data_IF_408678770398
#
_entry.id   IF_408678770398
#
_cell.length_a   1.000
_cell.length_b   1.000
_cell.length_c   1.000
_cell.angle_alpha   90.00
_cell.angle_beta   90.00
_cell.angle_gamma   90.00
#
_symmetry.space_group_name_H-M   'P 1'
#
loop_
_entity.id
_entity.type
_entity.pdbx_description
1 polymer ?
#
# COMPACT_ATOMS: atom_id res chain seq x y z
N UNK A 1 -0.54 -27.26 3.25
CA UNK A 1 0.62 -27.09 4.57
C UNK A 1 0.09 -26.92 5.94
N UNK A 2 0.56 -27.60 6.80
CA UNK A 2 0.23 -27.51 8.06
C UNK A 2 1.57 -26.81 8.99
N UNK A 3 0.70 -26.10 9.89
CA UNK A 3 1.67 -25.62 10.91
C UNK A 3 1.36 -26.13 11.98
N UNK A 4 2.78 -25.87 13.05
CA UNK A 4 2.04 -26.40 14.47
C UNK A 4 2.36 -25.23 14.91
N UNK A 5 1.92 -24.91 16.49
CA UNK A 5 2.52 -24.01 17.37
C UNK A 5 1.92 -24.48 18.77
N UNK A 6 3.20 -23.71 19.68
CA UNK A 6 3.16 -24.72 20.98
C UNK A 6 3.73 -23.65 21.61
N UNK A 7 3.35 -23.46 23.00
CA UNK A 7 3.95 -22.53 24.18
C UNK A 7 5.40 -22.78 24.09
N UNK A 8 6.23 -23.76 24.40
CA UNK A 8 7.45 -24.54 24.49
C UNK A 8 7.96 -25.05 22.90
N UNK A 9 9.01 -23.94 22.83
CA UNK A 9 9.92 -24.80 21.86
C UNK A 9 10.09 -26.51 21.81
N UNK A 10 10.04 -27.17 22.20
CA UNK A 10 10.35 -28.62 23.01
C UNK A 10 8.58 -29.06 21.88
N UNK A 11 7.65 -28.93 22.48
CA UNK A 11 6.56 -29.25 21.47
C UNK A 11 6.62 -29.30 20.06
N UNK A 12 6.40 -28.39 19.55
CA UNK A 12 6.95 -28.42 18.40
C UNK A 12 8.51 -28.95 17.61
N UNK A 13 9.71 -29.18 18.55
CA UNK A 13 10.34 -30.41 18.07
C UNK A 13 9.96 -31.73 18.21
N UNK A 14 8.93 -32.45 18.90
CA UNK A 14 8.30 -33.48 18.60
C UNK A 14 7.62 -34.23 17.05
N UNK A 15 7.07 -32.66 16.80
CA UNK A 15 6.67 -32.81 15.26
C UNK A 15 7.85 -32.80 14.72
N UNK A 16 9.02 -31.84 14.41
CA UNK A 16 9.78 -31.76 13.50
C UNK A 16 10.60 -33.18 13.30
N UNK A 17 10.58 -33.94 14.80
CA UNK A 17 11.48 -34.76 14.61
C UNK A 17 10.54 -36.13 14.05
N UNK A 18 8.96 -35.98 14.02
CA UNK A 18 8.94 -36.86 13.31
C UNK A 18 8.80 -37.10 11.90
N UNK A 19 8.73 -35.59 11.35
CA UNK A 19 9.12 -35.23 9.94
C UNK A 19 10.81 -36.27 9.72
N UNK A 20 11.81 -36.20 10.44
CA UNK A 20 12.55 -37.05 10.22
C UNK A 20 12.54 -38.54 9.35
N UNK A 21 11.49 -39.38 10.04
CA UNK A 21 11.29 -40.54 9.67
C UNK A 21 10.79 -40.44 8.56
N UNK A 22 10.56 -39.68 7.96
CA UNK A 22 9.56 -39.87 6.64
C UNK A 22 10.90 -40.23 5.81
N UNK A 23 11.84 -39.47 5.75
CA UNK A 23 13.27 -40.22 5.16
C UNK A 23 13.18 -41.65 4.78
N UNK A 24 13.61 -42.67 5.84
CA UNK A 24 14.06 -43.70 6.25
C UNK A 24 13.11 -44.60 6.13
N UNK A 25 11.80 -43.68 5.71
CA UNK A 25 10.34 -45.15 6.08
C UNK A 25 9.46 -45.46 5.25
N UNK A 26 9.51 -44.10 4.15
CA UNK A 26 8.54 -43.80 2.84
C UNK A 26 8.78 -44.25 1.82
N UNK A 27 7.96 -44.87 1.02
CA UNK A 27 8.14 -45.04 -0.27
C UNK A 27 8.78 -44.40 -1.45
N UNK A 28 9.22 -45.05 -2.10
CA UNK A 28 10.16 -44.03 -3.04
C UNK A 28 9.19 -43.34 -3.91
N UNK A 29 9.93 -41.89 -4.27
CA UNK A 29 9.14 -40.66 -4.71
C UNK A 29 8.05 -39.92 -3.79
N UNK A 30 8.48 -39.84 -2.54
CA UNK A 30 7.85 -39.24 -1.38
C UNK A 30 8.22 -37.65 -1.58
N UNK A 31 7.31 -36.80 -1.85
CA UNK A 31 8.18 -35.61 -1.61
C UNK A 31 8.26 -35.13 -0.21
N UNK A 32 9.42 -35.17 0.34
CA UNK A 32 9.82 -34.73 1.95
C UNK A 32 10.44 -33.26 1.72
N UNK A 33 9.94 -32.57 2.85
CA UNK A 33 10.70 -30.89 2.94
C UNK A 33 11.92 -30.86 3.89
N UNK A 34 12.76 -31.26 2.81
CA UNK A 34 14.36 -31.31 3.40
C UNK A 34 14.97 -30.09 4.30
N UNK A 35 14.39 -28.57 3.66
CA UNK A 35 14.74 -27.68 4.64
C UNK A 35 13.94 -27.57 5.84
N UNK A 36 13.14 -28.11 6.72
CA UNK A 36 12.24 -28.16 7.77
C UNK A 36 12.95 -28.70 8.41
N UNK A 37 13.52 -29.76 8.10
CA UNK A 37 14.00 -30.52 8.92
C UNK A 37 15.17 -29.98 10.13
N UNK A 38 16.33 -29.43 9.62
CA UNK A 38 16.97 -28.85 11.02
C UNK A 38 16.60 -27.25 10.93
N UNK A 39 15.60 -26.79 10.79
CA UNK A 39 15.20 -25.53 11.36
C UNK A 39 14.32 -25.30 12.76
N UNK A 40 15.11 -24.98 13.61
CA UNK A 40 14.65 -25.01 15.32
C UNK A 40 13.11 -24.44 15.07
N UNK A 41 12.26 -24.30 15.66
CA UNK A 41 10.86 -24.12 16.41
C UNK A 41 11.34 -21.95 16.76
N UNK A 42 10.49 -21.39 15.68
CA UNK A 42 10.67 -20.19 15.39
C UNK A 42 9.71 -19.18 16.44
N UNK A 43 9.99 -18.60 17.47
CA UNK A 43 8.92 -17.60 18.12
C UNK A 43 7.72 -17.05 17.15
N UNK A 44 6.74 -17.20 17.29
CA UNK A 44 5.34 -16.58 16.82
C UNK A 44 5.01 -15.17 17.19
N UNK A 45 5.26 -14.68 16.38
CA UNK A 45 5.24 -13.09 16.39
C UNK A 45 3.64 -12.91 16.23
N UNK A 46 3.11 -12.40 17.51
CA UNK A 46 1.59 -12.22 17.13
C UNK A 46 1.27 -10.73 17.32
N UNK A 47 1.21 -10.05 16.39
CA UNK A 47 0.34 -8.54 16.24
C UNK A 47 -0.60 -7.72 17.86
N UNK A 48 -0.09 -7.53 18.59
CA UNK A 48 -1.52 -7.31 19.71
C UNK A 48 -2.12 -5.40 19.32
N UNK A 49 -3.26 -5.56 18.92
CA UNK A 49 -3.77 -4.05 18.27
C UNK A 49 -4.54 -3.26 20.05
N UNK A 50 -4.18 -2.35 20.66
CA UNK A 50 -4.74 -1.71 21.37
C UNK A 50 -4.72 -0.30 21.59
N UNK A 51 -5.75 0.27 22.31
CA UNK A 51 -5.64 1.59 22.34
C UNK A 51 -5.41 2.02 23.65
N UNK A 52 -3.97 3.16 23.31
CA UNK A 52 -4.05 4.05 24.68
C UNK A 52 -4.28 5.33 24.48
N UNK A 53 -5.04 5.78 26.04
CA UNK A 53 -5.48 7.38 26.17
C UNK A 53 -4.36 8.59 25.99
N UNK A 54 -4.85 9.15 24.69
CA UNK A 54 -3.59 10.19 24.83
C UNK A 54 -3.24 11.45 25.58
N UNK A 55 -3.80 11.49 26.84
CA UNK A 55 -3.99 12.13 27.63
C UNK A 55 -2.63 11.54 28.95
N UNK A 56 -2.96 10.39 28.38
CA UNK A 56 -1.51 9.52 29.31
C UNK A 56 0.05 9.73 29.00
N UNK A 57 0.43 10.58 27.76
CA UNK A 57 1.17 11.15 26.99
C UNK A 57 1.62 12.59 27.18
N UNK A 58 2.70 12.91 27.58
CA UNK A 58 3.49 13.80 27.45
C UNK A 58 4.42 13.95 25.87
N UNK A 59 4.15 14.43 24.65
CA UNK A 59 4.88 14.41 23.85
C UNK A 59 5.67 14.98 23.44
N UNK A 60 7.16 14.82 23.47
CA UNK A 60 8.53 16.07 23.24
C UNK A 60 8.88 16.31 21.89
N UNK A 61 8.46 17.54 21.13
CA UNK A 61 9.39 17.49 20.18
C UNK A 61 10.89 17.79 20.04
N UNK A 62 11.79 17.33 19.38
CA UNK A 62 13.09 17.56 19.51
C UNK A 62 13.72 17.63 17.92
N UNK A 63 14.45 18.74 17.62
CA UNK A 63 14.48 19.29 16.19
C UNK A 63 16.18 19.97 16.22
N UNK A 64 17.20 19.48 15.43
CA UNK A 64 18.18 20.26 15.60
C UNK A 64 19.24 20.05 16.86
N UNK A 65 18.71 19.50 18.16
CA UNK A 65 18.98 18.99 19.24
C UNK A 65 18.44 19.90 20.47
N UNK A 66 17.22 20.97 19.76
CA UNK A 66 16.14 21.69 20.56
C UNK A 66 15.31 20.62 20.86
N UNK A 67 15.04 21.25 22.51
CA UNK A 67 13.39 20.69 22.49
C UNK A 67 12.58 22.31 22.08
N UNK A 68 11.05 21.47 20.79
CA UNK A 68 10.25 22.45 20.91
C UNK A 68 9.41 22.25 21.91
N UNK A 69 8.67 23.55 22.01
CA UNK A 69 7.40 23.57 23.08
C UNK A 69 5.92 23.01 22.02
N UNK A 70 5.52 22.29 23.02
CA UNK A 70 4.38 21.11 21.72
C UNK A 70 3.19 21.39 23.34
N UNK A 71 2.29 21.72 22.83
CA UNK A 71 0.99 21.18 23.60
C UNK A 71 0.48 20.38 22.70
N UNK A 72 0.06 19.01 22.71
CA UNK A 72 -1.37 18.73 22.11
C UNK A 72 -2.56 19.09 22.27
N UNK A 73 -3.46 19.20 21.45
CA UNK A 73 -4.65 19.51 21.13
C UNK A 73 -5.65 18.42 21.57
N UNK A 74 -6.30 18.19 22.47
CA UNK A 74 -7.76 17.32 22.57
C UNK A 74 -7.78 15.77 21.54
N UNK A 75 -7.99 15.40 21.37
CA UNK A 75 -8.17 14.21 20.71
C UNK A 75 -10.21 14.56 20.30
N UNK A 76 -10.02 14.81 19.34
CA UNK A 76 -11.52 14.46 18.64
C UNK A 76 -11.18 13.47 18.01
N UNK A 77 -12.57 12.94 17.76
CA UNK A 77 -12.86 12.19 16.75
C UNK A 77 -12.71 12.68 15.36
N UNK A 78 -12.05 11.67 13.98
CA UNK A 78 -11.78 11.99 13.21
C UNK A 78 -12.86 12.23 11.92
N UNK A 79 -13.38 13.85 11.54
CA UNK A 79 -14.53 13.65 10.81
C UNK A 79 -14.25 13.72 9.51
N UNK A 80 -14.67 13.00 8.57
CA UNK A 80 -14.35 13.36 7.03
C UNK A 80 -14.66 14.50 6.27
N UNK A 81 -16.13 15.35 6.47
CA UNK A 81 -16.02 16.27 6.47
C UNK A 81 -14.83 17.79 6.49
N UNK A 82 -14.45 17.84 7.65
CA UNK A 82 -13.50 18.56 7.89
C UNK A 82 -12.12 18.45 6.72
N UNK A 83 -12.20 17.75 6.29
CA UNK A 83 -11.17 17.40 4.78
C UNK A 83 -11.07 18.33 3.82
N UNK A 84 -10.55 19.52 4.02
CA UNK A 84 -10.50 20.29 2.87
C UNK A 84 -9.29 19.95 1.68
N UNK A 85 -9.75 19.75 0.44
CA UNK A 85 -9.30 18.80 -1.02
C UNK A 85 -8.57 20.18 -1.63
N UNK A 86 -7.29 20.01 -2.10
CA UNK A 86 -6.63 20.91 -2.82
C UNK A 86 -8.07 21.22 -4.17
N UNK A 87 -7.59 22.62 -4.78
CA UNK A 87 -8.44 22.62 -6.40
C UNK A 87 -7.88 21.60 -7.52
N UNK A 88 -8.58 21.18 -8.59
CA UNK A 88 -7.86 20.99 -9.48
C UNK A 88 -6.81 21.99 -10.30
N UNK A 89 -5.85 21.61 -10.72
CA UNK A 89 -4.91 22.26 -11.63
C UNK A 89 -5.89 22.59 -12.63
N UNK A 90 -5.37 23.86 -13.30
CA UNK A 90 -6.33 24.69 -14.40
C UNK A 90 -5.66 23.89 -15.40
N UNK A 91 -6.73 23.45 -16.24
CA UNK A 91 -6.90 23.01 -17.63
C UNK A 91 -6.08 24.12 -18.25
N UNK A 92 -4.45 23.67 -19.30
CA UNK A 92 -3.90 24.91 -20.09
C UNK A 92 -5.27 24.99 -21.44
N UNK A 93 -5.17 26.13 -21.65
CA UNK A 93 -5.74 26.76 -23.06
C UNK A 93 -5.72 25.90 -24.66
N UNK A 94 -4.13 25.50 -24.54
CA UNK A 94 -2.97 24.69 -25.43
C UNK A 94 -2.86 23.56 -25.18
N UNK A 95 -3.92 22.68 -24.32
CA UNK A 95 -4.00 21.17 -23.76
C UNK A 95 -4.42 20.53 -24.75
N UNK A 96 -4.86 20.97 -25.99
CA UNK A 96 -4.77 20.39 -27.29
C UNK A 96 -3.71 20.46 -28.22
N UNK A 97 -2.97 19.26 -28.12
CA UNK A 97 -1.75 19.31 -28.74
C UNK A 97 -1.80 18.20 -30.00
N UNK A 98 -1.19 18.58 -31.02
CA UNK A 98 -0.83 17.57 -32.43
C UNK A 98 0.14 16.83 -32.08
N UNK A 99 0.96 16.83 -30.99
CA UNK A 99 1.98 15.59 -30.75
C UNK A 99 1.56 15.02 -29.42
N UNK A 100 1.59 13.45 -29.41
CA UNK A 100 1.70 12.54 -28.46
C UNK A 100 3.25 12.22 -27.78
N UNK A 101 3.34 12.26 -26.56
CA UNK A 101 4.23 11.83 -25.63
C UNK A 101 4.75 10.96 -25.05
N UNK A 102 5.35 9.98 -24.89
CA UNK A 102 4.75 9.29 -23.88
C UNK A 102 4.84 9.80 -22.37
N UNK A 103 3.77 9.12 -21.38
CA UNK A 103 3.84 9.69 -20.47
C UNK A 103 5.16 9.52 -19.53
N UNK A 104 5.86 8.37 -19.41
CA UNK A 104 7.40 8.00 -18.60
C UNK A 104 8.38 9.26 -19.12
N UNK A 105 8.18 9.83 -20.07
CA UNK A 105 9.10 11.24 -20.29
C UNK A 105 8.67 12.61 -19.55
N UNK A 106 7.39 12.30 -19.23
CA UNK A 106 6.82 13.63 -18.48
C UNK A 106 6.59 13.53 -16.85
N UNK A 107 7.03 12.40 -16.13
CA UNK A 107 6.50 11.77 -15.17
C UNK A 107 6.99 10.74 -14.63
N UNK A 108 7.06 10.86 -13.61
CA UNK A 108 7.37 9.19 -12.78
C UNK A 108 5.90 8.83 -12.13
N UNK A 109 5.43 7.65 -12.41
CA UNK A 109 4.57 6.68 -11.66
C UNK A 109 5.02 5.54 -10.75
N UNK A 110 4.07 5.76 -10.00
CA UNK A 110 4.24 4.75 -8.76
C UNK A 110 2.75 4.07 -8.69
N UNK A 111 3.25 2.48 -8.12
CA UNK A 111 1.73 1.78 -8.00
C UNK A 111 1.68 0.95 -6.88
N UNK A 112 0.27 1.25 -6.07
CA UNK A 112 0.08 0.28 -4.62
C UNK A 112 -0.95 -0.59 -5.12
N UNK A 113 -1.08 -1.58 -4.11
CA UNK A 113 -2.15 -2.81 -4.55
C UNK A 113 -2.85 -2.48 -3.08
N UNK A 114 -3.97 -2.60 -2.63
CA UNK A 114 -4.48 -3.12 -1.24
C UNK A 114 -5.89 -3.63 -1.50
N UNK A 115 -5.70 -4.91 -1.08
CA UNK A 115 -7.38 -5.77 -1.42
C UNK A 115 -7.60 -5.93 -2.39
N UNK A 116 -8.88 -5.58 -2.85
CA UNK A 116 -9.62 -5.33 -4.19
C UNK A 116 -9.36 -3.43 -4.58
N UNK A 117 -8.06 -3.50 -4.61
CA UNK A 117 -8.02 -2.17 -4.87
C UNK A 117 -6.78 -1.59 -5.22
N UNK A 118 -6.26 -0.61 -6.06
CA UNK A 118 -5.22 -0.57 -6.61
C UNK A 118 -4.87 0.95 -6.72
N UNK A 119 -4.03 2.04 -7.10
CA UNK A 119 -3.39 3.31 -6.85
C UNK A 119 -2.30 3.49 -7.65
N UNK A 120 -3.09 4.72 -8.38
CA UNK A 120 -1.67 4.91 -9.75
C UNK A 120 -1.21 6.35 -9.51
N UNK A 121 -0.06 6.64 -9.02
CA UNK A 121 0.56 8.12 -7.84
C UNK A 121 1.40 8.56 -9.66
N UNK A 122 0.78 9.72 -10.29
CA UNK A 122 1.55 10.46 -11.21
C UNK A 122 2.06 11.27 -10.52
N UNK A 123 3.91 11.61 -11.00
CA UNK A 123 4.02 12.67 -10.32
C UNK A 123 5.19 13.43 -11.75
N UNK A 124 4.95 14.75 -12.02
CA UNK A 124 5.57 15.07 -13.19
C UNK A 124 7.11 15.63 -12.67
N UNK A 125 7.94 15.23 -13.46
CA UNK A 125 9.21 15.27 -13.57
C UNK A 125 9.64 17.07 -13.76
N UNK A 126 8.77 17.89 -13.74
CA UNK A 126 8.86 19.71 -13.83
C UNK A 126 7.58 19.67 -13.86
N UNK A 127 7.83 20.92 -12.48
CA UNK A 127 6.47 21.58 -12.34
C UNK A 127 5.15 21.98 -13.57
N UNK A 128 6.27 22.66 -14.69
CA UNK A 128 5.16 22.94 -15.65
C UNK A 128 4.41 22.28 -16.28
N UNK A 129 4.66 20.63 -16.22
CA UNK A 129 4.04 19.55 -17.03
C UNK A 129 2.96 18.93 -16.30
N UNK A 130 2.64 19.52 -14.95
CA UNK A 130 1.79 18.86 -13.88
C UNK A 130 0.52 19.46 -14.98
N UNK A 131 -0.17 20.74 -15.27
CA UNK A 131 -1.13 20.94 -15.66
C UNK A 131 -1.54 20.09 -16.69
N UNK A 132 -0.68 19.91 -18.12
CA UNK A 132 -1.21 18.56 -19.08
C UNK A 132 -0.97 17.55 -18.46
N UNK A 133 -0.25 16.35 -17.48
CA UNK A 133 0.21 15.86 -17.41
C UNK A 133 -1.68 15.52 -16.56
N UNK A 134 -2.32 16.44 -15.88
CA UNK A 134 -3.72 16.62 -15.06
C UNK A 134 -4.65 16.83 -16.19
N UNK A 135 -5.04 17.33 -17.32
CA UNK A 135 -5.48 17.33 -18.29
C UNK A 135 -6.15 16.13 -18.72
N UNK A 136 -4.63 15.53 -19.37
CA UNK A 136 -4.86 14.10 -19.77
C UNK A 136 -5.37 13.05 -19.34
N UNK A 137 -4.48 12.89 -18.00
CA UNK A 137 -5.23 11.77 -17.02
C UNK A 137 -6.49 12.05 -16.29
N UNK A 138 -7.69 12.11 -17.05
CA UNK A 138 -8.92 12.26 -16.49
C UNK A 138 -9.44 10.53 -15.93
N UNK A 139 -10.01 11.24 -14.78
CA UNK A 139 -10.75 9.82 -14.28
C UNK A 139 -11.39 8.75 -15.10
N UNK A 140 -12.30 9.43 -16.78
CA UNK A 140 -12.55 8.46 -17.38
C UNK A 140 -11.91 7.68 -18.24
N UNK A 141 -9.92 8.77 -18.43
CA UNK A 141 -9.56 8.59 -19.54
C UNK A 141 -8.54 7.21 -18.75
N UNK A 142 -8.14 6.91 -17.76
CA UNK A 142 -7.41 5.89 -16.67
C UNK A 142 -8.25 4.90 -16.71
N UNK A 143 -10.13 5.50 -16.40
CA UNK A 143 -10.70 4.12 -16.42
C UNK A 143 -11.08 3.38 -17.53
N UNK A 144 -10.75 4.31 -18.66
CA UNK A 144 -10.88 3.62 -20.25
C UNK A 144 -8.94 2.48 -20.57
N UNK A 145 -8.19 2.79 -19.72
CA UNK A 145 -6.44 2.30 -19.87
C UNK A 145 -7.11 1.27 -19.00
N UNK A 146 -7.59 1.08 -17.83
CA UNK A 146 -7.77 -0.05 -16.83
C UNK A 146 -8.70 -1.11 -17.16
N UNK A 147 -9.52 -0.52 -18.54
CA UNK A 147 -10.91 -1.25 -18.44
C UNK A 147 -11.03 -2.56 -18.74
N UNK A 148 -9.71 -3.32 -19.03
CA UNK A 148 -9.30 -4.97 -18.76
C UNK A 148 -9.18 -5.54 -17.48
N UNK A 149 -9.10 -4.90 -16.35
CA UNK A 149 -8.50 -5.14 -15.15
C UNK A 149 -9.90 -4.95 -14.22
N UNK A 150 -11.00 -3.94 -14.60
CA UNK A 150 -12.26 -3.61 -13.84
C UNK A 150 -12.94 -4.55 -14.14
N UNK A 151 -13.53 -5.20 -13.53
CA UNK A 151 -14.79 -6.29 -13.54
C UNK A 151 -16.46 -5.45 -14.10
N UNK A 152 -16.10 -4.07 -13.31
CA UNK A 152 -17.38 -3.25 -13.21
C UNK A 152 -17.55 -2.22 -14.54
N UNK A 153 -18.70 -2.21 -14.82
CA UNK A 153 -18.84 -1.56 -15.96
C UNK A 153 -18.79 0.31 -15.84
N UNK A 154 -19.25 0.28 -14.26
CA UNK A 154 -18.81 1.66 -14.69
C UNK A 154 -18.08 1.69 -12.79
N UNK A 155 -16.69 1.51 -13.05
CA UNK A 155 -15.44 1.71 -12.07
C UNK A 155 -15.60 3.09 -11.54
N UNK A 156 -15.44 3.08 -10.14
CA UNK A 156 -15.06 4.41 -9.23
C UNK A 156 -13.88 4.22 -9.11
N UNK A 157 -13.22 5.45 -9.68
CA UNK A 157 -11.89 5.58 -9.50
C UNK A 157 -12.21 7.50 -8.84
N UNK A 158 -11.27 7.52 -7.67
CA UNK A 158 -11.08 8.47 -6.81
C UNK A 158 -9.85 8.95 -7.23
N UNK A 159 -9.51 10.39 -8.24
CA UNK A 159 -8.34 11.24 -8.25
C UNK A 159 -8.23 12.67 -6.74
N UNK A 160 -7.11 12.37 -6.12
CA UNK A 160 -6.73 12.96 -5.22
C UNK A 160 -5.23 13.95 -6.01
N UNK A 161 -5.27 15.46 -5.65
CA UNK A 161 -4.25 16.02 -6.72
C UNK A 161 -3.20 16.46 -5.21
N UNK A 162 -2.09 16.50 -5.58
CA UNK A 162 -0.63 16.29 -4.36
C UNK A 162 0.05 17.60 -5.00
N UNK A 163 -0.40 19.15 -5.05
CA UNK A 163 0.03 19.79 -5.39
C UNK A 163 1.59 20.40 -5.09
N UNK A 164 2.14 20.12 -3.60
CA UNK A 164 3.09 20.25 -3.08
C UNK A 164 4.21 19.02 -3.96
N UNK A 165 4.08 17.81 -4.94
CA UNK A 165 4.99 17.45 -5.38
C UNK A 165 4.35 16.91 -7.16
N UNK A 166 3.42 18.41 -7.40
CA UNK A 166 2.78 18.47 -8.92
C UNK A 166 2.60 16.92 -9.16
N UNK A 167 1.68 16.04 -8.21
CA UNK A 167 1.27 14.95 -8.50
C UNK A 167 0.01 14.49 -8.30
N UNK A 168 -0.27 13.61 -9.38
CA UNK A 168 -2.37 13.18 -9.04
C UNK A 168 -2.07 11.45 -8.96
N UNK A 169 -2.59 11.37 -7.84
CA UNK A 169 -3.08 9.59 -7.44
C UNK A 169 -4.64 9.35 -7.89
N UNK A 170 -4.38 8.22 -8.39
CA UNK A 170 -5.63 7.68 -9.07
C UNK A 170 -6.17 6.25 -7.69
N UNK A 171 -7.31 6.28 -7.23
CA UNK A 171 -7.55 4.92 -6.55
C UNK A 171 -9.02 4.46 -7.10
N UNK A 172 -8.31 3.00 -7.83
CA UNK A 172 -9.28 2.66 -8.54
C UNK A 172 -9.75 1.54 -7.99
N UNK A 173 -11.09 1.56 -7.34
CA UNK A 173 -12.02 0.47 -6.57
C UNK A 173 -12.36 -0.64 -7.11
N UNK A 174 -12.47 -1.93 -6.66
CA UNK A 174 -13.01 -2.85 -7.54
C UNK A 174 -12.19 -3.51 -8.01
N UNK A 175 -10.75 -3.75 -8.30
CA UNK A 175 -10.15 -4.18 -9.47
C UNK A 175 -8.82 -5.27 -9.73
N UNK A 176 -9.11 -5.88 -8.43
CA UNK A 176 -8.13 -7.06 -8.02
C UNK A 176 -8.77 -8.37 -7.17
N UNK A 177 -10.04 -8.33 -7.58
CA UNK A 177 -10.79 -10.35 -7.43
C UNK A 177 -10.68 -10.27 -6.00
N UNK A 178 -9.93 -9.52 -4.87
CA UNK A 178 -9.90 -9.92 -3.36
C UNK A 178 -8.54 -9.37 -3.04
N UNK A 179 -7.15 -9.19 -3.86
CA UNK A 179 -5.84 -9.17 -3.39
C UNK A 179 -5.32 -10.45 -4.15
#
# INVERSE_FOLDING_TARGET
MISVTHDEPVGCGVFLREQASSISSMSPGTSVSLGMMSAPPRPLMRVFLFLVKKADFAPEIWLDGKQLEFSSKPSRWFEQGTIVRPPEPSHPDDAEADLTVPLISLAWARSGDKGNLFNVGVFAREPRFAPYIAAALSTEEVGKWYAHLISDAAPKIDRFVLPGTHGINFVVNNSLQGG
#
